data_IF_233580155522
#
_entry.id   IF_233580155522
#
_cell.length_a   1.000
_cell.length_b   1.000
_cell.length_c   1.000
_cell.angle_alpha   90.00
_cell.angle_beta   90.00
_cell.angle_gamma   90.00
#
_symmetry.space_group_name_H-M   'P 1'
#
loop_
_entity.id
_entity.type
_entity.pdbx_description
1 polymer ?
#
# COMPACT_ATOMS: atom_id res chain seq x y z
N UNK A 1 -20.21 -12.01 -12.82
CA UNK A 1 -20.51 -10.31 -12.58
C UNK A 1 -21.32 -10.39 -11.04
N UNK A 2 -22.62 -11.06 -10.97
CA UNK A 2 -23.71 -11.03 -9.63
C UNK A 2 -22.56 -11.20 -8.03
N UNK A 3 -21.55 -11.81 -8.05
CA UNK A 3 -21.14 -12.57 -7.32
C UNK A 3 -20.25 -11.43 -6.27
N UNK A 4 -19.70 -10.81 -7.55
CA UNK A 4 -18.40 -9.92 -6.48
C UNK A 4 -19.18 -8.79 -6.16
N UNK A 5 -20.35 -8.06 -6.57
CA UNK A 5 -21.11 -7.02 -5.72
C UNK A 5 -21.53 -7.41 -4.34
N UNK A 6 -21.97 -8.96 -4.28
CA UNK A 6 -21.95 -9.55 -2.76
C UNK A 6 -21.18 -9.53 -1.81
N UNK A 7 -19.63 -10.30 -2.50
CA UNK A 7 -18.80 -9.35 -1.83
C UNK A 7 -18.10 -8.36 -1.07
N UNK A 8 -18.16 -7.25 -2.06
CA UNK A 8 -18.08 -5.94 -1.79
C UNK A 8 -19.35 -5.76 -0.40
N UNK A 9 -20.30 -6.27 -0.54
CA UNK A 9 -21.44 -5.86 0.12
C UNK A 9 -21.63 -6.91 2.27
N UNK A 10 -20.83 -7.89 1.77
CA UNK A 10 -20.75 -8.56 2.93
C UNK A 10 -19.49 -8.08 3.70
N UNK A 11 -18.61 -7.28 3.22
CA UNK A 11 -17.14 -6.39 4.08
C UNK A 11 -17.97 -5.49 4.99
N UNK A 12 -19.29 -4.79 4.29
CA UNK A 12 -19.90 -3.54 4.81
C UNK A 12 -20.46 -4.07 6.40
N UNK A 13 -20.80 -5.37 6.64
CA UNK A 13 -21.80 -5.42 7.42
C UNK A 13 -21.35 -5.82 8.88
N UNK A 14 -20.12 -5.75 9.01
CA UNK A 14 -19.45 -6.10 10.81
C UNK A 14 -19.45 -4.90 11.24
N UNK A 15 -20.45 -4.78 11.94
CA UNK A 15 -19.92 -3.56 13.01
C UNK A 15 -19.40 -4.10 13.93
N UNK A 16 -17.87 -2.90 14.55
CA UNK A 16 -17.01 -3.63 15.69
C UNK A 16 -15.66 -2.38 15.78
N UNK A 17 -14.78 -2.81 14.53
CA UNK A 17 -13.66 -3.13 14.68
C UNK A 17 -12.98 -2.24 13.12
N UNK A 18 -13.95 -2.18 11.58
CA UNK A 18 -13.50 -1.95 10.39
C UNK A 18 -13.51 -0.44 10.40
N UNK A 19 -12.39 -0.03 9.39
CA UNK A 19 -11.90 1.22 9.44
C UNK A 19 -11.34 1.59 7.74
N UNK A 20 -11.89 2.56 7.08
CA UNK A 20 -11.70 2.85 5.55
C UNK A 20 -11.15 4.04 5.79
N UNK A 21 -9.40 4.18 5.31
CA UNK A 21 -8.36 5.25 5.63
C UNK A 21 -8.62 5.43 4.16
N UNK A 22 -7.84 6.81 4.00
CA UNK A 22 -7.37 7.55 2.99
C UNK A 22 -5.96 6.92 3.06
N UNK A 23 -5.38 6.74 2.10
CA UNK A 23 -3.83 6.70 1.92
C UNK A 23 -2.85 7.34 1.10
N UNK A 24 -1.73 7.64 1.02
CA UNK A 24 -0.72 7.95 0.29
C UNK A 24 0.70 7.20 0.84
N UNK A 25 1.26 6.92 -0.51
CA UNK A 25 2.99 6.41 -0.75
C UNK A 25 3.72 6.80 -1.13
N UNK A 26 4.86 6.94 -1.02
CA UNK A 26 6.10 8.02 -2.05
C UNK A 26 7.26 6.24 -1.13
N UNK A 27 7.77 5.79 -2.84
CA UNK A 27 8.74 4.75 -2.97
C UNK A 27 9.55 4.74 -3.56
N UNK A 28 10.65 4.57 -3.51
CA UNK A 28 12.23 4.74 -3.96
C UNK A 28 12.93 3.87 -4.50
N UNK A 29 13.65 3.05 -5.34
CA UNK A 29 14.08 2.28 -5.84
C UNK A 29 15.87 2.62 -6.27
N UNK A 30 16.37 3.37 -4.70
CA UNK A 30 17.38 4.14 -4.44
C UNK A 30 18.25 4.37 -6.31
N UNK A 31 17.17 5.24 -6.77
CA UNK A 31 17.59 6.03 -7.76
C UNK A 31 16.77 5.64 -9.01
N UNK A 32 16.90 4.29 -9.15
CA UNK A 32 16.53 3.68 -10.43
C UNK A 32 15.12 3.93 -10.92
N UNK A 33 14.41 3.99 -9.90
CA UNK A 33 12.58 4.46 -9.97
C UNK A 33 11.88 4.59 -8.84
N UNK A 34 10.97 5.52 -9.11
CA UNK A 34 10.15 5.76 -7.86
C UNK A 34 8.82 5.32 -8.11
N UNK A 35 7.77 5.21 -7.13
CA UNK A 35 6.37 5.80 -7.13
C UNK A 35 6.01 6.57 -5.91
N UNK A 36 4.44 7.10 -6.82
CA UNK A 36 3.83 8.02 -5.99
C UNK A 36 2.27 7.09 -5.70
N UNK A 37 1.87 6.73 -4.85
CA UNK A 37 0.83 5.95 -4.86
C UNK A 37 -0.66 6.59 -3.93
N UNK A 38 -2.21 6.87 -4.17
CA UNK A 38 -3.16 7.01 -3.79
C UNK A 38 -3.93 6.08 -3.54
N UNK A 39 -4.79 6.18 -2.58
CA UNK A 39 -5.70 5.24 -2.55
C UNK A 39 -6.41 5.45 -1.18
N UNK A 40 -7.19 3.89 -0.88
CA UNK A 40 -7.88 3.55 0.00
C UNK A 40 -7.74 2.15 0.57
N UNK A 41 -7.75 2.22 2.37
CA UNK A 41 -7.11 0.77 2.87
C UNK A 41 -8.77 0.62 3.78
N UNK A 42 -9.10 -0.46 3.73
CA UNK A 42 -9.79 -1.31 4.70
C UNK A 42 -9.45 -1.91 5.86
N UNK A 43 -9.60 -1.97 7.01
CA UNK A 43 -8.35 -2.30 7.73
C UNK A 43 -9.79 -2.77 8.68
N UNK A 44 -9.44 -4.13 9.36
CA UNK A 44 -10.59 -5.26 10.24
C UNK A 44 -8.94 -5.80 11.47
N UNK A 45 -9.05 -6.08 12.30
CA UNK A 45 -8.36 -6.34 13.67
C UNK A 45 -6.63 -6.34 13.06
N UNK A 46 -6.20 -5.51 12.61
CA UNK A 46 -5.31 -5.35 12.42
C UNK A 46 -4.75 -5.88 10.52
N UNK A 47 -5.32 -6.63 10.07
CA UNK A 47 -5.05 -6.94 8.69
C UNK A 47 -6.00 -5.84 7.84
N UNK A 48 -5.71 -5.85 6.64
CA UNK A 48 -6.02 -4.74 5.67
C UNK A 48 -5.89 -5.16 4.80
N UNK A 49 -6.54 -4.37 3.37
CA UNK A 49 -6.48 -4.58 2.34
C UNK A 49 -6.58 -3.02 1.35
N UNK A 50 -5.93 -2.91 0.63
CA UNK A 50 -5.43 -1.83 -0.05
C UNK A 50 -6.45 -1.35 -1.51
N UNK A 51 -6.39 -1.02 -2.26
CA UNK A 51 -6.82 -0.20 -3.68
C UNK A 51 -6.46 1.29 -3.97
N UNK A 52 -5.11 1.75 -4.35
CA UNK A 52 -4.34 2.42 -4.94
C UNK A 52 -4.61 2.57 -6.25
N UNK A 53 -4.30 4.10 -7.14
CA UNK A 53 -3.47 4.33 -8.23
C UNK A 53 -2.32 4.54 -8.02
N UNK A 54 -0.97 3.93 -8.83
CA UNK A 54 0.22 4.55 -8.66
C UNK A 54 0.95 5.58 -10.01
N UNK A 55 1.24 6.71 -9.60
CA UNK A 55 2.02 7.33 -10.79
C UNK A 55 3.86 6.77 -10.72
N UNK A 56 4.39 5.76 -11.56
CA UNK A 56 5.14 5.27 -11.28
C UNK A 56 6.09 5.93 -11.95
N UNK A 57 7.70 6.72 -11.84
CA UNK A 57 8.69 6.27 -12.62
C UNK A 57 10.05 5.56 -12.73
N UNK A 58 10.54 5.18 -13.92
CA UNK A 58 11.50 4.54 -13.90
C UNK A 58 12.96 4.97 -14.39
N UNK A 59 14.19 4.85 -13.89
CA UNK A 59 15.55 5.92 -14.27
C UNK A 59 16.64 4.93 -14.67
N UNK A 60 16.46 3.63 -14.83
CA UNK A 60 16.78 2.47 -15.39
C UNK A 60 17.74 2.40 -16.21
N UNK A 61 18.92 1.43 -16.95
CA UNK A 61 19.97 1.91 -18.00
C UNK A 61 19.29 1.74 -19.25
N UNK A 62 18.18 2.36 -19.27
CA UNK A 62 17.13 2.07 -20.59
C UNK A 62 16.94 3.68 -20.79
N UNK A 63 15.50 4.34 -21.52
CA UNK A 63 15.03 5.18 -21.77
C UNK A 63 13.73 5.37 -20.22
N UNK A 64 14.14 6.60 -19.97
CA UNK A 64 13.32 7.23 -18.70
C UNK A 64 11.89 6.92 -19.22
N UNK A 65 10.88 6.42 -18.14
CA UNK A 65 9.38 6.11 -18.42
C UNK A 65 8.66 6.67 -16.88
N UNK A 66 7.28 7.27 -17.17
CA UNK A 66 6.53 7.76 -16.27
C UNK A 66 4.50 6.93 -17.28
N UNK A 67 4.46 5.83 -16.32
CA UNK A 67 3.22 5.35 -16.50
C UNK A 67 2.12 5.48 -15.26
N UNK A 68 1.00 4.79 -15.06
CA UNK A 68 0.28 5.01 -13.98
C UNK A 68 0.09 3.39 -14.19
N UNK A 69 -0.49 2.89 -12.72
CA UNK A 69 -0.76 1.72 -12.68
C UNK A 69 -1.80 1.48 -11.42
N UNK A 70 -2.47 0.03 -11.38
CA UNK A 70 -3.18 -0.29 -10.36
C UNK A 70 -2.32 -0.75 -9.00
N UNK A 71 -2.84 -0.42 -7.69
CA UNK A 71 -2.11 -1.41 -7.18
C UNK A 71 -3.32 -2.28 -5.89
N UNK A 72 -3.07 -3.39 -5.98
CA UNK A 72 -3.82 -4.13 -4.99
C UNK A 72 -3.18 -4.67 -3.91
N UNK A 73 -3.45 -4.45 -2.23
CA UNK A 73 -2.50 -4.75 -1.64
C UNK A 73 -3.41 -5.48 -0.17
N UNK A 74 -2.16 -6.22 0.26
CA UNK A 74 -2.89 -6.83 1.62
C UNK A 74 -1.89 -7.11 2.72
N UNK A 75 -1.99 -6.57 4.02
CA UNK A 75 -1.06 -6.67 5.24
C UNK A 75 -1.81 -6.81 6.21
N UNK A 76 -1.06 -6.90 7.22
CA UNK A 76 -1.18 -7.10 8.84
C UNK A 76 -0.11 -5.83 9.43
N UNK A 77 -1.44 -5.25 10.40
CA UNK A 77 -0.76 -4.51 11.22
C UNK A 77 -0.29 -5.42 12.94
N UNK A 78 0.74 -5.14 13.50
CA UNK A 78 1.04 -5.81 14.86
C UNK A 78 1.38 -4.73 15.70
N UNK A 79 0.43 -4.19 16.77
CA UNK A 79 0.53 -3.36 17.78
C UNK A 79 2.01 -3.61 18.26
N UNK A 80 3.03 -3.24 18.96
CA UNK A 80 3.89 -3.16 19.75
C UNK A 80 3.93 -2.08 21.10
N UNK A 81 3.44 -1.25 20.86
CA UNK A 81 3.26 -0.13 21.75
C UNK A 81 2.38 0.78 21.70
N UNK A 82 1.47 1.70 22.76
CA UNK A 82 0.45 2.45 22.30
C UNK A 82 0.10 3.02 21.05
N UNK A 83 1.27 3.74 20.26
CA UNK A 83 1.23 4.83 19.32
C UNK A 83 2.39 3.65 18.06
N UNK A 84 3.08 2.79 18.30
CA UNK A 84 3.84 2.41 17.79
C UNK A 84 3.65 0.70 16.96
N UNK A 85 3.81 0.58 15.64
CA UNK A 85 3.06 -0.70 15.05
C UNK A 85 4.07 -1.23 13.98
N UNK A 86 4.59 -2.63 13.93
CA UNK A 86 5.27 -3.09 12.78
C UNK A 86 4.53 -3.70 12.12
N UNK A 87 4.78 -4.26 10.31
CA UNK A 87 3.76 -4.92 10.21
C UNK A 87 4.46 -5.26 8.33
N UNK A 88 3.98 -6.16 7.33
CA UNK A 88 3.90 -6.83 6.67
C UNK A 88 3.00 -6.21 5.78
N UNK A 89 3.46 -6.31 4.27
CA UNK A 89 2.16 -5.75 2.70
C UNK A 89 2.70 -6.40 1.94
N UNK A 90 1.83 -7.30 0.90
CA UNK A 90 1.95 -7.68 -0.58
C UNK A 90 1.01 -6.38 -1.92
N UNK A 91 1.85 -6.09 -2.27
CA UNK A 91 0.99 -4.95 -2.93
C UNK A 91 1.10 -5.73 -4.64
N UNK A 92 -0.04 -6.23 -5.31
CA UNK A 92 0.30 -6.17 -6.63
C UNK A 92 -0.44 -5.20 -7.21
N UNK A 93 0.77 -5.41 -8.31
CA UNK A 93 1.17 -4.06 -9.26
C UNK A 93 0.98 -3.96 -10.13
N UNK A 94 -0.08 -3.47 -11.05
CA UNK A 94 -0.03 -3.79 -12.48
C UNK A 94 0.80 -2.35 -13.42
N UNK A 95 1.48 -3.00 -14.40
CA UNK A 95 2.07 -2.01 -15.29
C UNK A 95 3.08 -1.10 -14.56
N UNK A 96 3.56 -2.11 -13.51
CA UNK A 96 4.73 -1.26 -12.57
C UNK A 96 5.71 -1.34 -13.67
N UNK A 97 7.01 -0.61 -14.13
CA UNK A 97 8.17 -1.36 -15.04
C UNK A 97 9.17 -1.92 -14.24
N UNK A 98 9.43 -1.08 -12.97
CA UNK A 98 10.74 -0.98 -12.30
C UNK A 98 10.51 -2.12 -11.46
N UNK A 99 9.17 -2.64 -11.31
CA UNK A 99 9.27 -4.37 -10.53
C UNK A 99 9.48 -5.56 -11.70
N UNK A 100 9.46 -5.42 -13.29
CA UNK A 100 9.94 -5.98 -14.16
C UNK A 100 11.17 -5.93 -14.11
N UNK A 101 11.85 -4.78 -14.28
CA UNK A 101 13.42 -5.05 -14.27
C UNK A 101 14.07 -5.85 -13.33
N UNK A 102 13.43 -5.97 -12.05
CA UNK A 102 14.00 -6.98 -10.98
C UNK A 102 13.24 -8.10 -11.05
N UNK A 103 12.82 -8.36 -11.80
CA UNK A 103 11.83 -9.90 -12.11
C UNK A 103 11.01 -10.14 -10.96
N UNK A 104 10.62 -9.44 -10.52
CA UNK A 104 9.77 -9.80 -9.25
C UNK A 104 8.05 -9.61 -9.85
N UNK A 105 8.07 -9.50 -11.25
CA UNK A 105 6.58 -9.88 -11.94
C UNK A 105 5.61 -8.81 -11.48
N UNK A 106 4.63 -8.81 -10.82
CA UNK A 106 3.75 -8.05 -9.81
C UNK A 106 3.80 -7.77 -8.66
N UNK A 107 4.59 -8.36 -7.52
CA UNK A 107 4.49 -8.81 -6.82
C UNK A 107 5.62 -7.92 -5.62
N UNK A 108 5.29 -7.02 -5.05
CA UNK A 108 6.26 -6.18 -4.19
C UNK A 108 5.97 -6.10 -2.55
N UNK A 109 6.50 -7.23 -2.15
CA UNK A 109 6.34 -7.57 -0.39
C UNK A 109 7.20 -5.80 0.20
N UNK A 110 6.66 -5.36 1.19
CA UNK A 110 7.01 -4.63 2.31
C UNK A 110 6.59 -5.32 3.46
N UNK A 111 7.95 -4.75 4.39
CA UNK A 111 7.62 -5.36 5.89
C UNK A 111 7.98 -3.26 6.21
N UNK A 112 7.40 -3.01 7.58
CA UNK A 112 7.41 -1.85 7.87
C UNK A 112 7.50 -1.13 9.46
N UNK A 113 7.68 -0.03 9.97
CA UNK A 113 7.95 0.22 11.04
C UNK A 113 6.55 1.72 11.16
N UNK A 114 5.70 1.74 11.93
CA UNK A 114 4.35 3.00 11.75
C UNK A 114 4.51 3.60 13.18
N UNK A 115 4.05 4.27 12.91
CA UNK A 115 3.60 5.40 14.62
C UNK A 115 1.63 5.98 14.17
N UNK A 116 1.11 5.29 14.98
CA UNK A 116 -0.32 6.00 15.31
C UNK A 116 -1.12 6.68 15.87
N UNK A 117 -1.28 8.20 15.28
CA UNK A 117 -2.11 9.39 15.97
C UNK A 117 -3.63 9.21 15.52
N UNK A 118 -4.32 9.85 16.62
CA UNK A 118 -5.50 9.88 16.42
C UNK A 118 -6.39 10.29 15.15
N UNK A 119 -5.56 11.03 14.56
CA UNK A 119 -5.95 11.64 13.11
C UNK A 119 -5.16 10.99 11.90
N UNK A 120 -4.01 10.40 12.17
CA UNK A 120 -3.12 9.75 10.46
C UNK A 120 -2.34 8.70 11.48
N UNK A 121 -1.97 7.73 10.74
CA UNK A 121 -1.06 7.25 10.89
C UNK A 121 0.09 7.57 9.93
N UNK A 122 1.52 7.39 10.16
CA UNK A 122 2.58 7.31 9.26
C UNK A 122 3.47 5.83 9.49
N UNK A 123 4.24 5.11 8.52
CA UNK A 123 5.57 3.99 8.43
C UNK A 123 6.25 4.64 7.45
N UNK A 124 7.14 4.13 7.97
CA UNK A 124 8.54 3.84 7.15
C UNK A 124 8.54 2.26 6.46
N UNK A 125 8.51 2.32 5.21
CA UNK A 125 8.74 0.66 4.80
C UNK A 125 10.02 0.57 4.15
N UNK A 126 10.47 -0.97 4.16
CA UNK A 126 11.35 -1.51 3.58
C UNK A 126 11.19 -2.62 2.42
N UNK A 127 11.16 -2.72 1.72
CA UNK A 127 10.24 -3.27 0.58
C UNK A 127 11.31 -3.49 -0.92
N UNK A 128 10.68 -4.27 -1.63
CA UNK A 128 11.18 -4.43 -3.16
C UNK A 128 9.89 -3.67 -3.98
N UNK A 129 10.04 -3.99 -5.22
CA UNK A 129 11.31 -3.05 -5.83
C UNK A 129 11.86 -1.86 -5.08
N UNK A 130 10.72 -0.93 -4.24
CA UNK A 130 11.17 0.03 -3.65
C UNK A 130 11.62 0.25 -1.84
N UNK A 131 12.88 0.13 -1.88
CA UNK A 131 13.92 0.03 -1.16
C UNK A 131 13.54 0.79 -0.17
N UNK A 132 13.19 1.90 0.26
CA UNK A 132 13.07 3.03 0.97
C UNK A 132 11.41 3.04 0.60
N UNK A 133 10.26 3.73 1.69
CA UNK A 133 9.03 4.02 1.14
C UNK A 133 8.91 4.94 2.33
N UNK A 134 7.64 5.73 2.37
CA UNK A 134 6.96 6.53 3.62
C UNK A 134 5.64 6.25 2.96
N UNK A 135 4.69 5.70 3.64
CA UNK A 135 3.20 5.88 3.81
C UNK A 135 2.29 6.77 5.03
N UNK A 136 1.75 7.51 4.48
CA UNK A 136 0.55 8.35 5.31
C UNK A 136 -0.87 7.43 5.37
N UNK A 137 -1.58 7.24 6.56
CA UNK A 137 -2.86 7.07 6.16
C UNK A 137 -3.41 7.91 7.23
N UNK A 138 -4.90 8.55 6.49
CA UNK A 138 -6.14 9.23 7.27
C UNK A 138 -7.27 8.47 7.26
N UNK A 139 -7.56 8.12 8.73
CA UNK A 139 -9.31 7.60 9.04
C UNK A 139 -10.36 8.66 8.65
N UNK A 140 -11.22 7.90 7.74
CA UNK A 140 -12.26 8.24 7.50
C UNK A 140 -13.29 8.71 8.68
N UNK A 141 -13.27 9.62 9.11
CA UNK A 141 -14.62 9.77 10.00
C UNK A 141 -15.94 10.29 9.44
N UNK A 142 -16.47 9.39 9.19
CA UNK A 142 -18.32 9.04 8.75
C UNK A 142 -19.19 9.81 10.15
#
# INVERSE_FOLDING_TARGET
>A
MRNVFSIALCLAALPGFSQLKFETYYGNMAGWGSTTDIGVSYNDNGFYVTSKLAYIQSFGLGEDADNFGLVLGAGKDWFIAEHWYAGGQLDLRWTDTNLQDVGLRAAAPSLYLGYSWEIASYQVQLGLPYFLGVQAKFPFKL
#
